data_IF_858911026546
#
_entry.id   IF_858911026546
#
_cell.length_a   1.000
_cell.length_b   1.000
_cell.length_c   1.000
_cell.angle_alpha   90.00
_cell.angle_beta   90.00
_cell.angle_gamma   90.00
#
_symmetry.space_group_name_H-M   'P 1'
#
loop_
_entity.id
_entity.type
_entity.pdbx_description
1 polymer ?
#
# COMPACT_ATOMS: atom_id res chain seq x y z
N UNK A 1 41.17 30.16 60.10
CA UNK A 1 41.34 28.91 60.29
C UNK A 1 40.78 28.16 58.98
N UNK A 2 41.95 27.80 57.99
CA UNK A 2 41.85 26.68 56.96
C UNK A 2 41.66 26.95 55.98
N UNK A 3 42.01 27.55 54.53
CA UNK A 3 41.90 27.78 53.23
C UNK A 3 41.52 25.85 52.83
N UNK A 4 40.98 25.72 51.97
CA UNK A 4 41.29 24.64 50.86
C UNK A 4 40.70 25.49 49.34
N UNK A 5 41.64 25.37 48.55
CA UNK A 5 41.13 25.68 47.06
C UNK A 5 41.20 24.61 46.53
N UNK A 6 40.99 24.76 45.27
CA UNK A 6 40.61 23.71 43.95
C UNK A 6 39.41 23.13 43.19
N UNK A 7 38.90 23.29 41.83
CA UNK A 7 39.67 23.14 41.01
C UNK A 7 38.10 23.06 40.05
N UNK A 8 38.05 24.01 38.89
CA UNK A 8 37.21 23.76 37.58
C UNK A 8 37.18 22.48 37.11
N UNK A 9 36.56 21.77 36.24
CA UNK A 9 36.58 21.17 35.16
C UNK A 9 35.10 20.87 34.56
N UNK A 10 35.11 21.40 33.07
CA UNK A 10 34.32 21.04 31.78
C UNK A 10 33.46 20.01 32.41
N UNK A 11 32.22 19.35 31.84
CA UNK A 11 31.48 18.44 31.31
C UNK A 11 29.94 18.76 30.76
N UNK A 12 30.33 19.52 29.43
CA UNK A 12 28.82 19.35 28.56
C UNK A 12 28.73 18.35 28.48
N UNK A 13 27.72 17.49 28.90
CA UNK A 13 27.11 16.48 27.69
C UNK A 13 25.96 16.72 27.02
N UNK A 14 26.18 17.15 26.16
CA UNK A 14 25.70 16.87 25.17
C UNK A 14 24.75 15.97 24.31
N UNK A 15 23.89 15.37 25.03
CA UNK A 15 23.39 14.54 24.57
C UNK A 15 22.91 14.50 22.92
N UNK A 16 23.38 14.42 22.17
CA UNK A 16 23.36 14.03 20.58
C UNK A 16 22.51 12.99 20.59
N UNK A 17 21.51 13.47 21.03
CA UNK A 17 19.60 12.87 20.32
C UNK A 17 19.89 12.85 19.06
N UNK A 18 20.68 11.92 18.34
CA UNK A 18 20.52 11.38 17.10
C UNK A 18 19.00 10.88 17.15
N UNK A 19 17.95 11.50 16.25
CA UNK A 19 16.79 10.64 15.65
C UNK A 19 17.49 9.62 14.85
N UNK A 20 17.55 8.40 15.52
CA UNK A 20 17.42 6.85 14.47
C UNK A 20 15.97 7.54 14.33
N UNK A 21 15.86 7.25 12.87
CA UNK A 21 14.82 7.32 12.04
C UNK A 21 14.38 5.95 12.23
N UNK A 22 12.73 5.94 12.81
CA UNK A 22 12.77 4.44 13.08
C UNK A 22 12.56 3.53 11.59
N UNK A 23 12.60 2.77 11.43
CA UNK A 23 12.67 2.41 9.76
C UNK A 23 11.36 1.17 10.41
N UNK A 24 10.12 1.34 9.78
CA UNK A 24 8.57 0.79 9.70
C UNK A 24 9.13 -0.40 9.56
N UNK A 25 9.25 -2.06 10.45
CA UNK A 25 9.52 -2.88 9.90
C UNK A 25 8.21 -3.04 8.40
N UNK A 26 8.48 -4.45 7.72
CA UNK A 26 7.25 -4.72 6.67
C UNK A 26 6.44 -5.24 7.42
N UNK A 27 5.21 -5.27 6.37
CA UNK A 27 3.79 -5.24 7.37
C UNK A 27 3.89 -6.90 6.86
N UNK A 28 3.40 -7.87 7.67
CA UNK A 28 2.76 -9.09 6.78
C UNK A 28 1.73 -8.77 7.11
N UNK A 29 0.93 -8.55 5.82
CA UNK A 29 -0.64 -8.47 5.78
C UNK A 29 -1.26 -9.99 6.04
N UNK A 30 -0.86 -10.81 5.83
CA UNK A 30 -1.83 -12.20 6.05
C UNK A 30 -1.97 -12.20 7.55
N UNK A 31 -1.13 -11.37 8.73
CA UNK A 31 -1.23 -11.33 10.21
C UNK A 31 -2.44 -10.47 10.22
N UNK A 32 -2.84 -9.28 9.41
CA UNK A 32 -3.94 -9.00 9.79
C UNK A 32 -5.15 -9.43 10.30
N UNK A 33 -5.43 -9.07 11.23
CA UNK A 33 -7.12 -9.72 11.60
C UNK A 33 -8.06 -8.71 11.12
N UNK A 34 -9.40 -9.63 11.08
CA UNK A 34 -10.54 -8.87 10.82
C UNK A 34 -11.27 -8.02 12.16
N UNK A 35 -10.89 -8.61 13.67
CA UNK A 35 -10.76 -7.40 14.43
C UNK A 35 -10.14 -6.16 14.21
N UNK A 36 -9.29 -6.15 13.60
CA UNK A 36 -8.07 -5.18 13.93
C UNK A 36 -8.67 -3.90 12.30
N UNK A 37 -9.14 -4.64 11.34
CA UNK A 37 -9.41 -4.05 10.15
C UNK A 37 -10.87 -3.55 10.66
N UNK A 38 -11.89 -4.26 11.15
CA UNK A 38 -13.28 -3.62 11.50
C UNK A 38 -13.04 -2.52 12.89
N UNK A 39 -12.40 -2.85 13.11
CA UNK A 39 -12.02 -2.37 14.32
C UNK A 39 -11.60 -0.63 13.89
N UNK A 40 -10.54 -0.25 13.37
CA UNK A 40 -9.91 0.59 11.93
C UNK A 40 -11.03 1.29 11.44
N UNK A 41 -11.73 0.58 10.55
CA UNK A 41 -12.76 1.50 9.97
C UNK A 41 -13.99 2.32 11.35
N UNK A 42 -13.97 1.39 12.05
CA UNK A 42 -15.70 1.76 12.65
C UNK A 42 -14.75 3.19 13.45
N UNK A 43 -13.68 3.11 13.74
CA UNK A 43 -12.75 4.27 14.67
C UNK A 43 -12.91 5.91 13.12
N UNK A 44 -13.16 5.70 12.07
CA UNK A 44 -12.83 6.45 11.30
C UNK A 44 -12.06 7.44 11.46
N UNK A 45 -11.08 7.55 12.01
CA UNK A 45 -10.33 8.50 11.36
C UNK A 45 -9.37 8.31 10.42
N UNK A 46 -8.48 9.93 10.23
CA UNK A 46 -8.26 9.96 8.91
C UNK A 46 -7.08 8.65 8.76
N UNK A 47 -5.89 8.23 9.68
CA UNK A 47 -5.20 7.38 9.64
C UNK A 47 -5.87 5.96 9.87
N UNK A 48 -6.66 5.70 10.27
CA UNK A 48 -7.23 3.99 10.75
C UNK A 48 -7.68 4.38 8.65
N UNK A 49 -8.86 4.82 8.62
CA UNK A 49 -9.77 5.10 7.19
C UNK A 49 -8.01 4.78 6.05
N UNK A 50 -7.17 5.96 5.46
CA UNK A 50 -5.99 4.87 5.30
C UNK A 50 -5.32 3.81 5.58
N UNK A 51 -5.20 3.18 6.59
CA UNK A 51 -4.84 2.01 7.00
C UNK A 51 -5.87 1.37 5.77
N UNK A 52 -6.99 1.40 6.48
CA UNK A 52 -7.68 0.08 5.58
C UNK A 52 -8.54 0.03 4.15
N UNK A 53 -7.67 1.40 3.85
CA UNK A 53 -7.81 1.41 2.20
C UNK A 53 -6.91 0.89 1.41
N UNK A 54 -5.11 1.33 2.10
CA UNK A 54 -4.36 0.68 1.50
C UNK A 54 -4.18 -0.78 1.84
N UNK A 55 -4.76 -1.52 2.58
CA UNK A 55 -4.56 -3.11 2.77
C UNK A 55 -5.83 -3.09 1.95
N UNK A 56 -6.77 -2.66 1.96
CA UNK A 56 -7.68 -3.20 1.14
C UNK A 56 -7.64 -3.24 -0.55
N UNK A 57 -7.27 -2.28 -0.80
CA UNK A 57 -6.37 -2.15 -2.35
C UNK A 57 -5.09 -2.88 -2.43
N UNK A 58 -4.54 -3.29 -1.75
CA UNK A 58 -2.88 -3.96 -1.80
C UNK A 58 -3.91 -5.30 -2.18
N UNK A 59 -5.09 -5.76 -1.21
CA UNK A 59 -5.60 -7.37 -1.34
C UNK A 59 -6.65 -7.31 -2.52
N UNK A 60 -6.78 -6.38 -2.85
CA UNK A 60 -7.51 -5.97 -4.25
C UNK A 60 -6.44 -6.75 -5.58
N UNK A 61 -5.27 -6.20 -5.98
CA UNK A 61 -4.41 -6.26 -5.97
C UNK A 61 -3.78 -7.84 -6.30
N UNK A 62 -3.33 -7.90 -5.27
CA UNK A 62 -3.00 -9.28 -4.81
C UNK A 62 -4.17 -10.20 -5.25
N UNK A 63 -5.09 -10.38 -4.87
CA UNK A 63 -5.85 -11.04 -5.64
C UNK A 63 -6.66 -11.49 -6.90
N UNK A 64 -6.28 -10.15 -7.63
CA UNK A 64 -6.10 -10.42 -9.08
C UNK A 64 -5.89 -11.45 -9.94
N UNK A 65 -6.67 -12.06 -10.92
CA UNK A 65 -5.98 -13.57 -11.84
C UNK A 65 -5.70 -13.04 -12.96
N UNK A 66 -5.10 -13.91 -13.32
CA UNK A 66 -4.43 -14.17 -14.80
C UNK A 66 -5.34 -13.51 -15.54
N UNK A 67 -6.69 -14.14 -15.68
CA UNK A 67 -7.87 -13.60 -16.25
C UNK A 67 -8.59 -11.98 -16.38
N UNK A 68 -8.28 -11.62 -15.18
CA UNK A 68 -8.58 -10.12 -15.13
C UNK A 68 -7.43 -9.44 -15.47
N UNK A 69 -6.14 -10.00 -15.05
CA UNK A 69 -4.93 -9.45 -15.42
C UNK A 69 -5.08 -7.40 -14.78
N UNK A 70 -4.79 -6.73 -15.17
CA UNK A 70 -4.63 -5.22 -15.09
C UNK A 70 -6.09 -4.77 -15.03
N UNK A 71 -7.10 -5.46 -15.19
CA UNK A 71 -8.27 -4.79 -15.20
C UNK A 71 -8.73 -4.51 -13.94
N UNK A 72 -9.38 -2.97 -13.62
CA UNK A 72 -9.69 -2.78 -12.57
C UNK A 72 -11.29 -2.10 -12.84
N UNK A 73 -11.82 -2.51 -11.98
CA UNK A 73 -13.36 -1.73 -11.43
C UNK A 73 -13.74 -0.81 -10.11
N UNK A 74 -13.09 -0.28 -10.31
CA UNK A 74 -13.28 0.76 -8.99
C UNK A 74 -14.58 0.45 -7.93
N UNK A 75 -15.43 0.80 -9.01
CA UNK A 75 -16.62 0.97 -7.81
C UNK A 75 -16.91 -0.44 -7.58
N UNK A 76 -17.11 -1.71 -8.10
CA UNK A 76 -16.90 -2.80 -7.44
C UNK A 76 -16.03 -3.33 -6.65
N UNK A 77 -14.65 -3.20 -6.49
CA UNK A 77 -14.18 -3.46 -6.05
C UNK A 77 -14.31 -2.38 -4.88
N UNK A 78 -14.58 -1.41 -4.61
CA UNK A 78 -15.49 -0.30 -3.11
C UNK A 78 -16.32 -1.32 -2.83
N UNK A 79 -17.81 -1.64 -4.08
CA UNK A 79 -18.57 -2.59 -3.19
C UNK A 79 -17.94 -4.18 -2.19
N UNK A 80 -17.01 -4.63 -2.61
CA UNK A 80 -16.16 -5.66 -2.04
C UNK A 80 -15.33 -5.17 -1.03
N UNK A 81 -14.71 -4.05 -0.78
CA UNK A 81 -14.64 -3.72 0.30
C UNK A 81 -15.39 -3.65 1.34
N UNK A 82 -16.44 -3.11 1.18
CA UNK A 82 -17.87 -2.50 2.32
C UNK A 82 -18.15 -4.28 2.68
N UNK A 83 -18.66 -5.41 1.72
CA UNK A 83 -18.83 -6.65 2.24
C UNK A 83 -17.69 -7.18 3.30
N UNK A 84 -16.38 -7.07 2.59
CA UNK A 84 -15.33 -7.40 3.47
C UNK A 84 -15.58 -6.59 4.69
N UNK A 85 -15.26 -5.55 4.85
CA UNK A 85 -15.71 -4.80 6.29
C UNK A 85 -16.61 -5.54 7.35
N UNK A 86 -18.07 -5.68 6.33
CA UNK A 86 -19.24 -6.17 6.98
C UNK A 86 -19.46 -7.78 7.25
N UNK A 87 -18.12 -8.85 6.83
CA UNK A 87 -17.99 -9.90 6.92
C UNK A 87 -17.06 -9.57 8.29
N UNK A 88 -16.10 -9.01 7.95
CA UNK A 88 -14.63 -8.92 8.82
C UNK A 88 -15.41 -8.42 10.75
N UNK A 89 -16.50 -7.56 10.48
CA UNK A 89 -16.99 -7.21 11.88
C UNK A 89 -17.88 -8.29 12.39
N UNK A 90 -18.32 -9.33 11.51
CA UNK A 90 -19.28 -10.82 12.45
C UNK A 90 -18.01 -11.53 12.37
N UNK A 91 -17.10 -11.37 11.98
CA UNK A 91 -16.08 -12.62 12.38
C UNK A 91 -14.54 -12.16 12.56
N UNK A 92 -14.44 -11.60 13.57
CA UNK A 92 -13.14 -11.04 14.45
C UNK A 92 -12.32 -11.98 14.40
N UNK A 93 -12.17 -13.06 14.52
CA UNK A 93 -10.99 -14.21 14.58
C UNK A 93 -10.39 -14.62 13.01
N UNK A 94 -11.33 -14.17 12.33
CA UNK A 94 -11.02 -14.36 10.91
C UNK A 94 -9.72 -13.39 10.38
N UNK A 95 -9.05 -13.91 9.95
CA UNK A 95 -7.40 -13.16 8.93
C UNK A 95 -8.40 -12.20 7.63
N UNK A 96 -7.84 -10.93 6.91
CA UNK A 96 -8.53 -10.07 6.54
C UNK A 96 -8.23 -11.03 5.16
N UNK A 97 -7.01 -11.52 5.01
CA UNK A 97 -6.87 -12.02 3.75
C UNK A 97 -7.33 -13.11 3.32
N UNK A 98 -7.86 -14.24 4.10
CA UNK A 98 -8.98 -14.82 3.41
C UNK A 98 -10.50 -14.15 3.88
N UNK A 99 -10.51 -13.05 4.38
CA UNK A 99 -11.82 -12.34 4.39
C UNK A 99 -11.95 -12.12 3.00
N UNK A 100 -10.79 -11.07 2.46
CA UNK A 100 -10.49 -10.50 0.96
C UNK A 100 -10.73 -11.84 -0.30
N UNK A 101 -10.38 -12.69 -0.05
CA UNK A 101 -10.18 -14.01 -0.99
C UNK A 101 -11.64 -14.08 -1.45
N UNK A 102 -12.87 -13.86 -0.32
CA UNK A 102 -14.48 -14.81 -0.70
C UNK A 102 -14.84 -13.31 -1.79
N UNK A 103 -14.49 -12.30 -1.97
CA UNK A 103 -15.11 -10.87 -2.16
C UNK A 103 -14.25 -10.63 -2.97
N UNK A 104 -13.18 -10.39 -3.22
CA UNK A 104 -12.25 -10.07 -4.24
C UNK A 104 -11.88 -11.10 -5.40
N UNK A 105 -10.92 -10.48 -6.36
CA UNK A 105 -10.31 -11.61 -7.42
C UNK A 105 -11.22 -12.27 -8.53
N UNK A 106 -11.39 -13.49 -8.17
CA UNK A 106 -12.69 -14.10 -9.60
C UNK A 106 -14.31 -14.25 -9.10
N UNK A 107 -13.90 -13.35 -7.91
CA UNK A 107 -15.54 -13.08 -6.90
C UNK A 107 -16.06 -11.99 -7.12
N UNK A 108 -15.05 -10.68 -8.22
CA UNK A 108 -15.61 -9.75 -8.36
C UNK A 108 -16.16 -10.03 -9.67
N UNK A 109 -17.03 -9.70 -9.87
CA UNK A 109 -18.34 -9.80 -11.14
C UNK A 109 -17.45 -9.02 -12.66
N UNK A 110 -17.60 -10.00 -13.34
CA UNK A 110 -17.02 -9.25 -15.05
C UNK A 110 -16.84 -7.95 -15.40
N UNK A 111 -15.48 -7.49 -15.57
CA UNK A 111 -15.70 -6.29 -16.71
C UNK A 111 -16.62 -5.47 -17.10
N UNK A 112 -17.23 -4.25 -16.28
CA UNK A 112 -17.56 -3.45 -16.94
C UNK A 112 -17.24 -2.40 -17.77
N UNK A 113 -18.13 -1.54 -18.03
CA UNK A 113 -18.03 -0.32 -19.30
C UNK A 113 -17.12 0.82 -18.31
N UNK A 114 -17.15 0.83 -16.86
CA UNK A 114 -16.18 1.37 -16.11
C UNK A 114 -14.84 0.78 -15.90
N UNK A 115 -14.48 -0.35 -16.05
CA UNK A 115 -13.02 -1.05 -15.94
C UNK A 115 -12.14 -0.03 -16.22
N UNK A 116 -10.98 0.10 -16.16
CA UNK A 116 -10.14 0.78 -16.44
C UNK A 116 -8.79 -0.55 -16.37
N UNK A 117 -8.31 -0.64 -17.30
CA UNK A 117 -6.90 -1.55 -17.69
C UNK A 117 -6.01 -0.56 -17.52
N UNK A 118 -5.14 -0.68 -16.36
CA UNK A 118 -3.63 -0.07 -15.70
C UNK A 118 -3.23 -0.06 -16.88
N UNK A 119 -2.82 -1.33 -17.61
CA UNK A 119 -1.75 -1.51 -19.00
C UNK A 119 -1.82 -0.12 -20.12
N UNK A 120 -3.08 0.01 -20.16
CA UNK A 120 -3.10 1.53 -21.53
C UNK A 120 -3.25 2.79 -20.36
N UNK A 121 -3.19 2.81 -19.28
CA UNK A 121 -3.06 4.23 -18.33
C UNK A 121 -1.12 4.69 -18.64
N UNK A 122 -1.40 5.71 -19.68
CA UNK A 122 0.18 5.97 -19.87
C UNK A 122 0.70 6.87 -18.76
N UNK A 123 1.77 6.69 -18.75
CA UNK A 123 2.80 7.87 -17.66
C UNK A 123 2.64 8.91 -17.97
N UNK A 124 1.94 9.66 -18.95
CA UNK A 124 2.19 10.77 -19.17
C UNK A 124 0.64 10.93 -18.48
N UNK A 125 -0.71 10.25 -18.91
CA UNK A 125 -1.81 10.23 -18.11
C UNK A 125 -1.71 10.16 -16.84
N UNK A 126 -0.34 9.67 -15.82
CA UNK A 126 -0.23 9.56 -14.58
C UNK A 126 -0.20 11.09 -13.95
N UNK A 127 0.84 12.11 -15.01
CA UNK A 127 1.24 13.30 -14.63
C UNK A 127 0.20 14.25 -15.22
N UNK A 128 -0.46 14.64 -16.22
CA UNK A 128 -1.33 15.08 -16.52
C UNK A 128 -2.77 15.25 -16.52
N UNK A 129 -3.51 14.33 -16.30
CA UNK A 129 -5.05 13.61 -16.41
C UNK A 129 -5.70 13.32 -14.58
N UNK A 130 -5.90 14.39 -14.79
CA UNK A 130 -6.34 14.94 -12.97
C UNK A 130 -7.74 13.81 -12.75
N UNK A 131 -8.73 12.80 -13.47
CA UNK A 131 -8.76 12.01 -13.00
C UNK A 131 -8.30 10.54 -12.95
N UNK A 132 -6.83 10.22 -13.63
CA UNK A 132 -6.48 9.08 -13.18
C UNK A 132 -5.47 9.59 -12.20
N UNK A 133 -4.83 10.60 -11.83
CA UNK A 133 -4.58 11.55 -11.03
C UNK A 133 -5.03 11.39 -9.04
N UNK A 134 -6.64 11.49 -9.29
CA UNK A 134 -7.91 11.43 -8.22
C UNK A 134 -7.20 9.75 -7.20
N UNK A 135 -7.23 8.76 -8.15
CA UNK A 135 -7.05 7.38 -7.69
C UNK A 135 -5.26 7.55 -7.58
N UNK A 136 -4.22 7.55 -7.69
CA UNK A 136 -2.97 7.01 -8.30
C UNK A 136 -2.34 6.34 -7.26
N UNK A 137 -2.70 6.94 -5.72
CA UNK A 137 -2.35 6.36 -4.68
C UNK A 137 -2.77 5.01 -4.60
N UNK A 138 -4.73 4.54 -4.71
CA UNK A 138 -5.07 3.54 -4.65
C UNK A 138 -4.48 2.66 -5.60
N UNK A 139 -4.17 2.83 -7.05
CA UNK A 139 -3.80 2.69 -8.37
C UNK A 139 -2.18 1.67 -7.41
N UNK A 140 -1.59 2.46 -7.56
CA UNK A 140 -0.14 1.92 -6.96
C UNK A 140 -0.40 1.14 -5.79
N UNK A 141 -1.31 1.38 -4.64
CA UNK A 141 -1.14 0.63 -3.72
C UNK A 141 -1.53 -1.50 -4.44
N UNK A 142 -2.65 -0.86 -5.03
CA UNK A 142 -3.50 -2.27 -5.89
C UNK A 142 -2.06 -2.67 -6.61
N UNK A 143 -1.06 -2.07 -7.39
CA UNK A 143 -0.45 -2.56 -8.22
C UNK A 143 0.93 -3.14 -7.49
N UNK A 144 1.22 -2.79 -6.24
CA UNK A 144 2.06 -3.55 -5.24
C UNK A 144 1.86 -4.82 -5.03
N UNK A 145 0.19 -4.85 -4.70
CA UNK A 145 -0.70 -6.67 -4.21
C UNK A 145 -0.66 -7.32 -5.63
N UNK A 146 -0.99 -6.56 -6.51
CA UNK A 146 -0.75 -7.67 -7.76
C UNK A 146 0.82 -7.78 -8.34
N UNK A 147 2.21 -7.13 -7.80
CA UNK A 147 2.80 -7.79 -8.18
C UNK A 147 3.75 -8.71 -7.15
N UNK A 148 3.25 -8.13 -5.81
CA UNK A 148 3.43 -9.21 -4.51
C UNK A 148 2.46 -10.56 -5.01
N UNK A 149 1.52 -10.97 -5.70
CA UNK A 149 0.71 -12.25 -5.68
C UNK A 149 1.92 -13.01 -7.05
N UNK A 150 2.51 -12.26 -7.72
CA UNK A 150 3.63 -13.15 -8.49
C UNK A 150 4.43 -13.40 -8.17
N UNK A 151 5.05 -12.44 -7.35
CA UNK A 151 6.48 -12.62 -6.14
C UNK A 151 5.96 -13.78 -5.38
N UNK A 152 5.84 -15.13 -5.72
CA UNK A 152 6.07 -16.23 -4.85
C UNK A 152 4.88 -16.50 -3.62
N UNK A 153 3.69 -15.74 -4.18
CA UNK A 153 2.54 -15.24 -2.84
C UNK A 153 3.12 -14.40 -2.01
N UNK A 154 4.04 -13.81 -1.98
CA UNK A 154 4.59 -12.57 -0.92
C UNK A 154 3.18 -12.31 -0.25
N UNK A 155 3.35 -12.19 0.83
CA UNK A 155 2.22 -11.12 2.03
C UNK A 155 2.95 -9.75 2.47
N UNK A 156 4.04 -9.91 2.07
CA UNK A 156 4.94 -8.77 3.24
C UNK A 156 4.63 -7.32 1.97
N UNK A 157 4.26 -6.26 2.71
CA UNK A 157 3.91 -5.11 2.40
C UNK A 157 5.20 -4.10 3.44
N UNK A 158 6.06 -3.70 2.46
CA UNK A 158 7.34 -2.62 3.24
C UNK A 158 6.65 -1.47 2.65
N UNK A 159 6.56 -0.75 3.46
CA UNK A 159 6.20 1.19 3.38
C UNK A 159 6.91 1.69 2.80
N UNK A 160 8.17 1.57 3.17
CA UNK A 160 9.59 2.68 2.94
C UNK A 160 9.88 1.65 1.53
N UNK A 161 10.35 1.14 1.04
CA UNK A 161 10.22 0.21 -0.08
C UNK A 161 8.88 0.50 -1.06
N UNK A 162 7.95 0.69 -1.04
CA UNK A 162 6.67 0.69 -1.96
C UNK A 162 7.01 2.49 -1.86
N UNK A 163 6.82 3.57 -0.78
CA UNK A 163 7.50 4.72 -1.18
C UNK A 163 8.70 5.23 -2.28
N UNK A 164 9.47 4.78 -1.49
CA UNK A 164 10.69 4.51 -2.81
C UNK A 164 10.25 4.53 -4.07
N UNK A 165 9.68 2.94 -4.50
CA UNK A 165 9.48 2.31 -5.57
C UNK A 165 8.21 3.81 -6.48
N UNK A 166 7.34 4.39 -5.45
CA UNK A 166 6.34 4.83 -6.31
C UNK A 166 7.31 6.29 -6.70
N UNK A 167 8.07 6.57 -5.78
CA UNK A 167 9.20 7.70 -6.52
C UNK A 167 9.75 7.42 -7.92
N UNK A 168 10.52 6.46 -7.98
CA UNK A 168 11.17 6.11 -8.95
C UNK A 168 10.17 5.69 -9.90
N UNK A 169 8.93 5.44 -10.08
CA UNK A 169 7.90 4.94 -10.84
C UNK A 169 7.72 6.78 -11.68
N UNK A 170 7.62 7.70 -10.48
CA UNK A 170 6.86 9.00 -11.17
C UNK A 170 8.48 9.68 -11.91
N UNK A 171 9.81 9.40 -11.72
CA UNK A 171 10.91 10.11 -12.27
C UNK A 171 11.24 9.47 -13.30
N UNK A 172 11.05 7.91 -13.32
CA UNK A 172 10.62 7.01 -14.88
C UNK A 172 9.48 7.98 -15.79
N UNK A 173 8.72 8.17 -15.42
CA UNK A 173 7.02 8.36 -16.31
C UNK A 173 7.73 9.52 -16.29
N UNK A 174 8.32 10.76 -15.59
CA UNK A 174 8.65 12.03 -16.17
C UNK A 174 9.97 11.40 -17.46
N UNK A 175 10.35 10.92 -17.62
CA UNK A 175 11.21 10.83 -18.63
C UNK A 175 10.57 9.56 -19.78
N UNK A 176 9.54 8.72 -19.74
CA UNK A 176 9.23 7.85 -20.31
C UNK A 176 7.21 8.29 -20.62
N UNK A 177 7.08 9.55 -21.15
CA UNK A 177 5.42 9.54 -21.10
C UNK A 177 4.52 8.57 -22.16
N UNK A 178 5.56 7.86 -22.93
CA UNK A 178 4.50 6.83 -23.77
C UNK A 178 4.30 5.33 -22.80
N UNK A 179 5.31 5.06 -21.95
CA UNK A 179 5.57 4.22 -21.70
C UNK A 179 4.49 4.04 -20.53
N UNK A 180 3.49 2.40 -20.98
CA UNK A 180 2.43 2.19 -19.62
C UNK A 180 2.80 2.58 -18.04
N UNK A 181 1.93 2.35 -17.29
CA UNK A 181 2.15 3.04 -15.94
C UNK A 181 2.57 1.43 -15.54
N UNK A 182 1.81 0.48 -15.89
CA UNK A 182 2.18 -1.18 -15.81
C UNK A 182 3.21 -1.73 -15.88
N UNK A 183 3.97 -1.16 -17.02
CA UNK A 183 5.39 -1.57 -17.27
C UNK A 183 6.29 -0.75 -16.42
N UNK A 184 6.32 0.63 -16.09
CA UNK A 184 6.75 1.27 -15.19
C UNK A 184 6.64 0.37 -13.88
N UNK A 185 5.75 0.19 -13.02
CA UNK A 185 5.73 -0.77 -12.12
C UNK A 185 6.19 -1.69 -12.09
N UNK A 186 6.40 -2.45 -13.03
CA UNK A 186 7.07 -3.86 -12.89
C UNK A 186 8.25 -3.85 -13.13
N UNK A 187 8.62 -2.74 -13.60
CA UNK A 187 10.28 -1.70 -13.79
C UNK A 187 10.77 -2.17 -12.14
N UNK A 188 9.75 -1.54 -11.21
CA UNK A 188 10.61 -0.76 -9.97
C UNK A 188 9.99 -2.08 -8.29
N UNK A 189 8.60 -2.62 -9.19
CA UNK A 189 7.74 -3.57 -8.08
C UNK A 189 8.07 -4.89 -8.24
N UNK A 190 8.26 -5.26 -8.95
CA UNK A 190 8.54 -6.66 -9.23
C UNK A 190 10.27 -6.92 -8.91
N UNK A 191 10.11 -8.31 -8.37
CA UNK A 191 11.27 -8.61 -8.04
C UNK A 191 12.62 -8.48 -8.82
N UNK A 192 13.73 -7.67 -8.98
CA UNK A 192 14.55 -8.86 -9.93
C UNK A 192 15.00 -9.72 -9.78
N UNK A 193 15.32 -10.44 -11.01
CA UNK A 193 16.27 -11.85 -10.88
C UNK A 193 17.36 -11.47 -10.80
#
# INVERSE_FOLDING_TARGET
MKRIFLSALSSLFLLAVFPLAASADPIDVSTISCEKLASAYAAKTKDDLSFVNGILNWMGGYHATVDQGTVVDWDKLSDSFNKTVEFCSEHPGIGVLSATEKFMGENIEDASPESVDLAIVTCESVLTNKDVQKNIGDTFMWLAGYHASYNNGSTMLDIEKFIKQTSDIADYCAANPKTSLVTAAEKFMSESE
#
